data_IF_456708209071
#
_entry.id   IF_456708209071
#
_cell.length_a   1.000
_cell.length_b   1.000
_cell.length_c   1.000
_cell.angle_alpha   90.00
_cell.angle_beta   90.00
_cell.angle_gamma   90.00
#
_symmetry.space_group_name_H-M   'P 1'
#
loop_
_entity.id
_entity.type
_entity.pdbx_description
1 polymer ?
#
# COMPACT_ATOMS: atom_id res chain seq x y z
N UNK A 1 43.39 -61.78 -7.52
CA UNK A 1 43.08 -60.47 -7.88
C UNK A 1 41.69 -59.90 -6.94
N UNK A 2 41.75 -59.84 -6.23
CA UNK A 2 40.31 -59.15 -5.54
C UNK A 2 40.23 -57.55 -5.42
N UNK A 3 39.83 -56.66 -5.84
CA UNK A 3 39.53 -54.88 -6.36
C UNK A 3 38.89 -54.93 -4.98
N UNK A 4 39.19 -54.40 -4.21
CA UNK A 4 38.17 -53.94 -3.05
C UNK A 4 37.51 -52.34 -3.48
N UNK A 5 36.26 -52.21 -3.43
CA UNK A 5 35.50 -50.56 -3.89
C UNK A 5 35.52 -50.44 -2.38
N UNK A 6 36.01 -49.23 -2.53
CA UNK A 6 36.13 -48.08 -1.47
C UNK A 6 34.75 -47.14 -1.54
N UNK A 7 33.99 -47.28 -0.54
CA UNK A 7 32.59 -46.46 -0.19
C UNK A 7 32.58 -45.09 0.38
N UNK A 8 32.27 -44.19 -0.54
CA UNK A 8 32.98 -42.76 -0.33
C UNK A 8 31.27 -42.42 -0.01
N UNK A 9 31.08 -42.14 1.39
CA UNK A 9 29.79 -41.45 2.16
C UNK A 9 30.05 -40.12 1.82
N UNK A 10 29.06 -39.58 0.84
CA UNK A 10 28.64 -38.47 1.03
C UNK A 10 27.97 -37.70 2.22
N UNK A 11 28.44 -37.29 3.12
CA UNK A 11 27.90 -36.81 4.35
C UNK A 11 26.39 -35.61 3.50
N UNK A 12 25.32 -35.47 4.57
CA UNK A 12 24.29 -34.81 4.02
C UNK A 12 24.56 -33.41 4.24
N UNK A 13 24.71 -32.35 3.82
CA UNK A 13 24.63 -30.89 4.00
C UNK A 13 23.25 -30.49 4.83
N UNK A 14 23.38 -30.43 6.27
CA UNK A 14 22.27 -29.54 6.81
C UNK A 14 22.19 -28.71 6.57
N UNK A 15 21.60 -28.26 5.61
CA UNK A 15 20.46 -26.67 6.06
C UNK A 15 19.36 -26.77 6.59
N UNK A 16 20.22 -26.20 8.12
CA UNK A 16 19.27 -25.23 9.00
C UNK A 16 18.73 -24.69 8.24
N UNK A 17 17.26 -24.40 8.02
CA UNK A 17 16.60 -23.37 7.99
C UNK A 17 16.60 -22.49 8.78
N UNK A 18 16.97 -21.74 9.43
CA UNK A 18 17.31 -20.22 10.32
C UNK A 18 15.39 -19.78 10.12
N UNK A 19 14.67 -20.56 10.68
CA UNK A 19 13.08 -20.12 11.56
C UNK A 19 13.60 -18.51 11.77
N UNK A 20 12.93 -17.51 11.06
CA UNK A 20 12.90 -16.34 11.33
C UNK A 20 12.22 -16.47 12.38
N UNK A 21 12.43 -16.34 13.53
CA UNK A 21 11.35 -16.07 14.35
C UNK A 21 10.18 -14.71 14.53
N UNK A 22 9.29 -15.41 14.35
CA UNK A 22 7.83 -14.04 14.08
C UNK A 22 8.22 -13.85 15.86
N UNK A 23 8.42 -12.57 15.80
CA UNK A 23 8.35 -11.92 17.47
C UNK A 23 6.83 -11.20 17.41
N UNK A 24 6.23 -11.78 18.88
CA UNK A 24 5.42 -11.37 19.25
C UNK A 24 5.20 -9.55 18.97
N UNK A 25 4.26 -8.97 18.54
CA UNK A 25 4.12 -7.68 18.42
C UNK A 25 4.21 -7.19 19.68
N UNK A 26 4.91 -6.14 20.51
CA UNK A 26 5.39 -5.42 21.30
C UNK A 26 3.57 -4.64 21.22
N UNK A 27 3.01 -4.19 22.07
CA UNK A 27 1.53 -3.38 22.79
C UNK A 27 1.96 -1.67 22.37
N UNK A 28 3.41 -1.36 22.50
CA UNK A 28 3.44 -0.06 21.84
C UNK A 28 3.71 0.49 20.15
N UNK A 29 3.48 -0.87 19.14
CA UNK A 29 3.39 -0.36 18.05
C UNK A 29 1.92 -0.67 17.23
N UNK A 30 0.86 -0.98 18.43
CA UNK A 30 -0.59 -0.42 17.92
C UNK A 30 -0.90 0.80 17.80
N UNK A 31 -0.62 1.71 19.06
CA UNK A 31 -0.83 3.18 19.02
C UNK A 31 -0.22 3.56 18.10
N UNK A 32 0.85 3.69 17.98
CA UNK A 32 2.18 3.96 16.78
C UNK A 32 1.42 3.89 14.93
N UNK A 33 0.83 2.53 14.94
CA UNK A 33 -0.08 2.60 13.38
C UNK A 33 -1.18 3.55 13.18
N UNK A 34 -1.66 3.42 13.97
CA UNK A 34 -3.32 4.37 14.09
C UNK A 34 -2.35 6.10 13.70
N UNK A 35 -1.69 6.26 14.85
CA UNK A 35 -1.30 7.24 14.91
C UNK A 35 -0.67 8.22 13.64
N UNK A 36 0.38 7.06 13.26
CA UNK A 36 0.73 7.23 12.02
C UNK A 36 0.28 7.72 10.87
N UNK A 37 -1.12 6.74 10.96
CA UNK A 37 -2.18 7.04 9.89
C UNK A 37 -2.69 8.36 9.74
N UNK A 38 -3.28 8.81 11.06
CA UNK A 38 -3.83 10.18 11.07
C UNK A 38 -2.66 11.28 10.92
N UNK A 39 -1.38 10.96 11.05
CA UNK A 39 -0.62 12.09 10.31
C UNK A 39 -0.31 11.96 9.13
N UNK A 40 -0.73 10.65 8.68
CA UNK A 40 -0.30 10.69 6.68
C UNK A 40 -0.78 11.21 6.37
N UNK A 41 -0.68 12.48 5.02
CA UNK A 41 -1.01 12.92 3.70
C UNK A 41 -0.61 12.82 2.78
N UNK A 42 0.23 12.09 2.17
CA UNK A 42 0.73 11.24 0.73
C UNK A 42 1.32 9.63 0.94
N UNK A 43 0.04 9.10 0.31
CA UNK A 43 -0.28 7.82 0.11
C UNK A 43 0.03 7.22 -0.92
N UNK A 44 1.43 6.37 -1.38
CA UNK A 44 1.64 6.00 -2.81
C UNK A 44 1.38 4.69 -3.18
N UNK A 45 0.72 4.55 -4.62
CA UNK A 45 0.66 2.84 -4.61
C UNK A 45 1.59 2.84 -5.95
N UNK A 46 1.96 1.74 -5.85
CA UNK A 46 3.18 1.48 -6.81
C UNK A 46 2.91 -0.47 -7.14
N UNK A 47 3.54 -0.60 -8.32
CA UNK A 47 3.81 -2.16 -8.26
C UNK A 47 4.80 -2.37 -8.36
N UNK A 48 4.98 -3.87 -8.13
CA UNK A 48 6.18 -4.27 -8.41
C UNK A 48 7.57 -4.38 -9.15
N UNK A 49 7.38 -3.39 -10.02
CA UNK A 49 8.33 -2.65 -11.07
C UNK A 49 9.12 -3.86 -11.90
N UNK A 50 8.95 -4.92 -12.25
CA UNK A 50 9.34 -5.86 -12.77
C UNK A 50 9.91 -5.47 -14.11
N UNK A 51 9.33 -5.36 -14.87
CA UNK A 51 9.88 -4.84 -16.05
C UNK A 51 10.70 -3.11 -15.87
N UNK A 52 10.70 -2.84 -14.94
CA UNK A 52 12.34 -1.89 -14.85
C UNK A 52 13.62 -2.65 -13.91
N UNK A 53 12.82 -3.41 -12.84
CA UNK A 53 13.87 -3.72 -12.23
C UNK A 53 14.85 -3.16 -11.09
N UNK A 54 13.90 -1.73 -10.79
CA UNK A 54 14.43 -0.78 -9.65
C UNK A 54 13.37 -0.47 -8.64
N UNK A 55 12.73 -1.16 -8.23
CA UNK A 55 12.15 -1.09 -7.14
C UNK A 55 12.57 -0.68 -5.58
N UNK A 56 13.90 -1.32 -5.19
CA UNK A 56 14.58 -0.68 -4.32
C UNK A 56 14.81 0.45 -4.39
N UNK A 57 15.50 1.13 -5.75
CA UNK A 57 15.85 2.64 -5.77
C UNK A 57 14.88 3.12 -5.59
N UNK A 58 13.11 3.26 -6.39
CA UNK A 58 12.87 3.95 -6.56
C UNK A 58 12.02 4.12 -5.60
N UNK A 59 11.84 3.31 -4.63
CA UNK A 59 11.25 3.20 -2.91
C UNK A 59 11.98 4.02 -2.12
N UNK A 60 13.09 4.09 -2.00
CA UNK A 60 13.99 4.98 -1.22
C UNK A 60 13.74 6.01 -1.98
N UNK A 61 13.79 6.40 -2.82
CA UNK A 61 13.31 7.97 -3.66
C UNK A 61 12.56 8.57 -3.30
N UNK A 62 11.01 7.87 -3.54
CA UNK A 62 9.77 7.97 -3.44
C UNK A 62 9.27 8.29 -1.92
N UNK A 63 10.08 7.56 -0.46
CA UNK A 63 9.95 7.67 0.93
C UNK A 63 10.90 8.90 1.30
N UNK A 64 12.02 9.22 1.10
CA UNK A 64 12.50 10.19 0.63
C UNK A 64 12.31 11.82 0.04
N UNK A 65 11.06 11.47 -0.24
CA UNK A 65 10.75 12.63 -0.76
C UNK A 65 9.05 12.75 -0.11
N UNK A 66 9.04 12.00 1.25
CA UNK A 66 7.86 12.43 2.28
C UNK A 66 6.56 11.26 2.24
N UNK A 67 6.88 10.66 1.22
CA UNK A 67 5.85 9.54 1.32
C UNK A 67 5.45 8.60 2.52
N UNK A 68 3.76 9.00 3.16
CA UNK A 68 3.87 8.67 4.54
C UNK A 68 3.40 7.04 4.73
N UNK A 69 3.09 6.45 3.60
CA UNK A 69 2.09 5.18 2.98
C UNK A 69 2.73 4.68 1.63
N UNK A 70 3.20 3.08 1.87
CA UNK A 70 3.98 3.16 0.33
C UNK A 70 2.84 1.62 0.68
N UNK A 71 2.18 1.32 -0.80
CA UNK A 71 1.34 0.39 -0.76
C UNK A 71 1.93 -0.95 -2.52
N UNK A 72 1.88 -2.10 -1.84
CA UNK A 72 2.05 -2.68 -3.26
C UNK A 72 0.40 -3.05 -3.83
N UNK A 73 0.74 -2.20 -5.21
CA UNK A 73 -0.43 -2.68 -5.95
C UNK A 73 -0.05 -3.04 -7.66
N UNK A 74 0.54 -4.50 -7.66
CA UNK A 74 1.20 -4.81 -8.80
C UNK A 74 -0.24 -4.78 -9.82
N UNK A 75 -1.50 -4.94 -9.51
CA UNK A 75 -2.62 -5.32 -10.50
C UNK A 75 -2.74 -4.38 -11.73
N UNK A 76 -2.87 -4.91 -12.80
CA UNK A 76 -3.10 -4.28 -14.55
C UNK A 76 -1.81 -3.49 -14.69
N UNK A 77 -0.28 -3.78 -14.15
CA UNK A 77 0.73 -3.25 -14.05
C UNK A 77 1.32 -3.34 -15.55
N UNK A 78 2.46 -2.74 -15.60
CA UNK A 78 3.29 -3.03 -17.13
C UNK A 78 4.13 -4.57 -16.73
N UNK A 79 4.46 -4.73 -15.79
CA UNK A 79 4.77 -6.26 -15.32
C UNK A 79 3.88 -7.11 -15.45
N UNK A 80 2.50 -7.00 -14.96
CA UNK A 80 1.71 -8.05 -14.91
C UNK A 80 1.32 -8.27 -16.34
N UNK A 81 0.89 -7.22 -16.83
CA UNK A 81 1.25 -7.57 -18.92
C UNK A 81 1.65 -8.43 -19.61
N UNK A 82 2.97 -8.06 -19.04
CA UNK A 82 4.67 -8.49 -19.85
C UNK A 82 5.25 -10.08 -18.98
N UNK A 83 5.07 -10.01 -17.93
CA UNK A 83 5.40 -11.59 -16.66
C UNK A 83 3.84 -12.60 -16.52
N UNK A 84 2.62 -11.97 -16.40
CA UNK A 84 1.92 -12.34 -15.95
C UNK A 84 1.42 -11.93 -14.52
N UNK A 85 0.37 -12.46 -13.24
CA UNK A 85 0.44 -12.21 -12.24
C UNK A 85 1.41 -12.49 -11.21
N UNK A 86 1.40 -11.71 -10.69
CA UNK A 86 2.88 -11.71 -9.64
C UNK A 86 2.11 -12.66 -8.89
N UNK A 87 2.95 -13.62 -8.34
CA UNK A 87 2.89 -15.08 -7.73
C UNK A 87 3.08 -14.57 -5.72
N UNK A 88 2.52 -15.28 -5.40
CA UNK A 88 2.81 -15.25 -3.88
C UNK A 88 3.95 -14.89 -3.31
N UNK A 89 4.80 -15.94 -3.76
CA UNK A 89 6.37 -15.91 -3.04
C UNK A 89 7.45 -14.53 -3.79
N UNK A 90 6.47 -13.94 -4.86
CA UNK A 90 7.30 -12.92 -5.93
C UNK A 90 6.92 -11.60 -5.04
N UNK A 91 5.48 -11.73 -4.48
CA UNK A 91 4.92 -10.99 -4.29
C UNK A 91 5.72 -9.85 -2.67
N UNK A 92 5.98 -11.61 -2.00
CA UNK A 92 6.90 -11.62 -0.69
C UNK A 92 7.82 -10.62 -0.97
N UNK A 93 8.47 -11.37 -1.91
CA UNK A 93 10.12 -10.69 -1.75
C UNK A 93 9.95 -9.45 -2.41
N UNK A 94 8.71 -8.27 -3.06
CA UNK A 94 8.66 -7.06 -3.60
C UNK A 94 7.84 -6.46 -2.10
N UNK A 95 7.33 -7.18 -1.49
CA UNK A 95 6.72 -6.53 0.16
C UNK A 95 7.72 -6.03 0.75
N UNK A 96 9.22 -7.39 1.05
CA UNK A 96 10.05 -7.51 1.61
C UNK A 96 10.96 -6.06 1.46
N UNK A 97 11.24 -5.76 0.11
CA UNK A 97 11.66 -4.60 -0.17
C UNK A 97 11.24 -3.40 0.25
N UNK A 98 10.12 -2.83 -0.16
CA UNK A 98 9.06 -2.39 0.08
C UNK A 98 9.68 -1.51 2.24
N UNK A 99 9.02 -2.95 2.54
CA UNK A 99 8.84 -2.85 4.21
C UNK A 99 10.53 -2.04 4.77
N UNK A 100 11.38 -2.99 4.03
CA UNK A 100 12.76 -2.23 4.63
C UNK A 100 12.95 -1.05 3.96
N UNK A 101 12.32 -0.70 3.12
CA UNK A 101 12.82 0.93 2.73
C UNK A 101 11.78 1.91 4.13
N UNK A 102 10.41 1.56 3.94
CA UNK A 102 9.25 2.14 4.97
C UNK A 102 9.70 2.62 6.43
N UNK A 103 10.31 1.26 7.06
CA UNK A 103 10.60 1.56 8.31
C UNK A 103 12.34 2.36 8.30
N UNK A 104 13.23 2.36 7.32
CA UNK A 104 14.33 3.23 7.20
C UNK A 104 13.75 4.99 7.29
N UNK A 105 12.57 5.39 6.54
CA UNK A 105 12.01 6.13 6.78
C UNK A 105 10.75 6.55 7.49
N UNK A 106 9.80 5.51 8.46
CA UNK A 106 9.56 6.29 9.09
C UNK A 106 8.17 5.78 8.44
N UNK A 107 7.76 5.17 7.70
CA UNK A 107 6.66 5.09 6.78
C UNK A 107 6.07 3.69 6.62
N UNK A 108 4.51 3.93 6.42
CA UNK A 108 3.71 2.96 6.56
C UNK A 108 3.97 1.96 5.42
N UNK A 109 3.78 0.49 5.57
CA UNK A 109 3.57 -0.55 4.44
C UNK A 109 2.04 -0.86 4.52
N UNK A 110 1.76 -0.79 3.14
CA UNK A 110 -0.09 -1.64 3.08
C UNK A 110 0.78 -2.68 1.98
N UNK A 111 -0.62 -3.50 2.10
CA UNK A 111 -0.77 -4.76 1.32
C UNK A 111 -2.14 -4.31 0.76
N UNK A 112 -2.17 -4.77 -0.57
CA UNK A 112 -3.41 -4.67 -1.38
C UNK A 112 -4.20 -5.77 -1.53
N UNK A 113 -5.69 -6.24 -1.04
CA UNK A 113 -6.33 -7.11 -1.10
C UNK A 113 -5.88 -8.45 -0.33
N UNK A 114 -4.97 -9.14 0.24
CA UNK A 114 -4.47 -9.93 0.37
C UNK A 114 -4.01 -10.26 1.60
N UNK A 115 -5.08 -10.32 2.80
CA UNK A 115 -4.96 -10.39 4.35
C UNK A 115 -3.57 -11.09 4.97
N UNK A 116 -3.39 -12.73 3.88
CA UNK A 116 -2.68 -13.68 4.21
C UNK A 116 -1.25 -12.61 3.61
N UNK A 117 -1.12 -12.05 2.67
CA UNK A 117 0.26 -11.50 2.19
C UNK A 117 0.59 -10.39 2.96
N UNK A 118 -0.47 -9.81 3.79
CA UNK A 118 -0.52 -8.77 5.05
C UNK A 118 0.20 -9.16 6.18
N UNK A 119 -0.27 -10.34 6.47
CA UNK A 119 0.54 -11.12 7.81
C UNK A 119 1.63 -11.67 7.69
N UNK A 120 2.09 -12.04 6.38
CA UNK A 120 3.24 -13.22 6.46
C UNK A 120 4.35 -12.01 5.52
N UNK A 121 4.41 -10.20 5.31
CA UNK A 121 4.91 -9.81 5.02
C UNK A 121 5.28 -8.72 6.56
N UNK A 122 3.95 -8.78 7.23
CA UNK A 122 4.04 -8.16 8.66
C UNK A 122 3.65 -6.39 8.01
N UNK A 123 3.09 -6.16 7.12
CA UNK A 123 2.32 -5.00 6.78
C UNK A 123 1.74 -3.94 8.29
N UNK A 124 1.85 -3.01 7.82
CA UNK A 124 1.03 -2.16 8.74
C UNK A 124 -0.33 -1.70 8.53
N UNK A 125 -0.58 -2.10 7.00
CA UNK A 125 -1.71 -1.65 6.47
C UNK A 125 -2.49 -2.77 5.52
N UNK A 126 -3.19 -3.31 5.60
CA UNK A 126 -4.60 -4.13 4.54
C UNK A 126 -5.43 -2.94 4.01
N UNK A 127 -5.06 -2.94 2.66
CA UNK A 127 -6.56 -2.13 1.96
C UNK A 127 -7.23 -3.23 1.15
N UNK A 128 -8.34 -2.89 1.58
CA UNK A 128 -10.08 -3.55 1.00
C UNK A 128 -10.20 -3.08 0.07
N UNK A 129 -10.96 -3.54 -1.33
CA UNK A 129 -12.07 -3.25 -2.34
C UNK A 129 -13.36 -3.68 -1.75
N UNK A 130 -14.37 -3.45 -2.46
CA UNK A 130 -15.67 -3.47 -2.53
C UNK A 130 -16.20 -5.21 -2.31
N UNK A 131 -15.48 -5.58 -3.44
CA UNK A 131 -15.29 -7.47 -3.85
C UNK A 131 -14.49 -8.15 -2.82
N UNK A 132 -13.51 -7.53 -2.46
CA UNK A 132 -12.62 -8.45 -1.53
C UNK A 132 -13.17 -9.08 -0.52
N UNK A 133 -12.24 -9.68 0.01
CA UNK A 133 -12.98 -10.22 1.71
C UNK A 133 -13.50 -9.65 2.88
N UNK A 134 -14.69 -9.98 3.44
CA UNK A 134 -15.24 -8.76 3.99
C UNK A 134 -14.58 -8.36 5.14
N UNK A 135 -14.76 -7.49 5.48
CA UNK A 135 -14.32 -6.77 6.98
C UNK A 135 -13.58 -7.58 7.94
N UNK A 136 -14.97 -8.37 8.84
CA UNK A 136 -14.59 -9.55 9.74
C UNK A 136 -14.34 -10.55 9.68
N UNK A 137 -14.14 -10.67 8.18
CA UNK A 137 -13.21 -12.17 8.32
C UNK A 137 -11.72 -11.79 7.69
N UNK A 138 -11.51 -10.50 7.34
CA UNK A 138 -10.35 -10.02 7.09
C UNK A 138 -9.37 -9.88 8.68
N UNK A 139 -10.45 -9.14 9.75
CA UNK A 139 -10.17 -9.03 11.00
C UNK A 139 -9.38 -10.73 11.89
N UNK A 140 -9.90 -11.79 11.91
CA UNK A 140 -9.55 -12.95 11.94
C UNK A 140 -8.33 -13.27 11.55
N UNK A 141 -7.82 -13.18 9.91
CA UNK A 141 -6.80 -13.19 9.84
C UNK A 141 -5.42 -12.23 10.06
N UNK A 142 -5.69 -11.16 10.06
CA UNK A 142 -4.46 -9.97 10.01
C UNK A 142 -4.62 -9.33 11.90
N UNK A 143 -5.88 -9.88 12.80
CA UNK A 143 -5.98 -9.13 14.05
C UNK A 143 -6.13 -8.18 13.93
N UNK A 144 -6.04 -7.32 15.44
CA UNK A 144 -6.56 -5.63 15.78
C UNK A 144 -5.00 -5.24 15.57
N UNK A 145 -4.25 -5.50 15.23
CA UNK A 145 -2.79 -4.70 15.16
C UNK A 145 -2.73 -3.81 13.63
N UNK A 146 -3.46 -4.50 12.75
CA UNK A 146 -3.14 -4.25 11.34
C UNK A 146 -4.15 -3.17 10.52
N UNK A 147 -3.92 -2.21 10.66
CA UNK A 147 -5.07 -0.97 9.89
C UNK A 147 -5.75 -1.36 9.25
N UNK A 148 -6.87 -1.45 8.89
CA UNK A 148 -7.83 -1.92 7.91
C UNK A 148 -8.68 -0.67 6.84
N UNK A 149 -7.86 -0.62 5.47
CA UNK A 149 -8.99 0.71 4.96
C UNK A 149 -9.73 0.00 3.62
N UNK A 150 -10.90 0.96 3.61
CA UNK A 150 -11.95 0.62 2.39
C UNK A 150 -11.63 1.66 0.99
N UNK A 151 -11.89 0.69 -0.18
CA UNK A 151 -11.88 1.75 -0.81
C UNK A 151 -13.30 2.02 -1.41
N UNK A 152 -13.87 3.33 -1.50
CA UNK A 152 -15.38 3.70 -1.91
C UNK A 152 -15.07 5.02 -3.11
N UNK A 153 -16.20 4.81 -4.00
CA UNK A 153 -16.44 5.07 -5.07
C UNK A 153 -17.92 5.85 -5.16
N UNK A 154 -18.86 6.27 -4.27
CA UNK A 154 -19.58 6.81 -4.08
C UNK A 154 -20.31 7.26 -2.61
N UNK A 155 -21.15 8.12 -2.60
CA UNK A 155 -21.64 8.92 -1.08
C UNK A 155 -21.90 7.44 0.12
N UNK A 156 -22.87 6.85 -0.58
CA UNK A 156 -23.24 5.40 0.22
C UNK A 156 -21.80 4.83 0.68
N UNK A 157 -21.12 4.29 -0.53
CA UNK A 157 -19.77 3.56 0.06
C UNK A 157 -19.20 4.53 1.29
N UNK A 158 -19.01 5.87 0.75
CA UNK A 158 -18.32 6.32 1.82
C UNK A 158 -18.77 6.41 3.00
N UNK A 159 -20.47 6.86 3.22
CA UNK A 159 -21.04 6.97 4.24
C UNK A 159 -20.77 5.60 4.98
N UNK A 160 -20.95 3.96 4.84
CA UNK A 160 -20.88 2.84 5.26
C UNK A 160 -19.42 3.09 5.89
N UNK A 161 -18.08 3.37 4.81
CA UNK A 161 -17.09 2.97 5.44
C UNK A 161 -16.42 3.96 6.35
N UNK A 162 -17.61 5.19 6.71
CA UNK A 162 -16.67 6.16 7.69
C UNK A 162 -17.24 5.78 8.89
N UNK A 163 -18.28 4.76 9.41
CA UNK A 163 -18.86 4.20 10.28
C UNK A 163 -18.86 2.16 10.91
N UNK A 164 -18.08 1.79 9.28
CA UNK A 164 -18.06 0.06 9.22
C UNK A 164 -16.83 -0.33 10.50
N UNK A 165 -17.34 -0.88 11.08
CA UNK A 165 -16.43 -1.64 12.32
C UNK A 165 -15.09 -2.42 11.90
N UNK A 166 -14.21 -2.72 12.10
CA UNK A 166 -13.04 -2.85 11.72
C UNK A 166 -12.21 -1.77 10.63
N UNK A 167 -12.79 -1.37 10.34
CA UNK A 167 -12.08 -0.32 9.23
C UNK A 167 -11.41 1.14 10.21
N UNK A 168 -10.67 1.29 9.89
CA UNK A 168 -9.45 2.52 10.39
C UNK A 168 -9.15 3.69 9.31
N UNK A 169 -9.49 3.62 8.29
CA UNK A 169 -9.50 4.58 7.09
C UNK A 169 -10.32 4.44 5.90
N UNK A 170 -10.52 5.33 4.72
CA UNK A 170 -11.00 4.95 3.75
C UNK A 170 -10.63 5.92 2.54
N UNK A 171 -10.52 5.27 1.47
CA UNK A 171 -10.25 6.20 0.33
C UNK A 171 -11.43 6.10 -0.51
N UNK A 172 -11.33 7.48 -0.74
CA UNK A 172 -12.71 8.29 -1.97
C UNK A 172 -12.29 8.40 -3.26
N UNK A 173 -12.73 7.70 -4.25
CA UNK A 173 -12.79 8.13 -6.11
C UNK A 173 -13.34 7.08 -6.73
N UNK A 174 -12.60 6.86 -8.29
CA UNK A 174 -11.78 7.50 -8.36
C UNK A 174 -11.97 9.19 -8.75
N UNK A 175 -11.60 10.41 -8.13
CA UNK A 175 -12.27 11.95 -8.83
C UNK A 175 -11.84 12.04 -9.81
N UNK A 176 -10.63 11.49 -10.73
CA UNK A 176 -10.72 11.41 -12.74
C UNK A 176 -10.62 9.99 -13.05
N UNK A 177 -10.56 10.02 -14.27
CA UNK A 177 -10.98 8.70 -15.07
C UNK A 177 -9.00 8.12 -15.01
N UNK A 178 -9.28 6.96 -14.92
CA UNK A 178 -7.49 6.62 -14.58
C UNK A 178 -7.34 5.12 -14.71
N UNK A 179 -6.17 4.93 -16.00
CA UNK A 179 -5.87 3.72 -16.06
C UNK A 179 -5.23 2.63 -15.41
N UNK A 180 -5.66 2.84 -14.34
CA UNK A 180 -5.35 2.12 -12.98
C UNK A 180 -6.68 1.25 -12.76
N UNK A 181 -7.65 1.77 -12.89
CA UNK A 181 -8.88 1.04 -12.60
C UNK A 181 -9.91 1.83 -13.46
N UNK A 182 -9.55 0.88 -14.83
CA UNK A 182 -10.09 1.70 -16.54
C UNK A 182 -11.54 1.13 -16.63
N UNK A 183 -12.28 0.56 -15.68
CA UNK A 183 -13.55 0.30 -15.71
C UNK A 183 -14.69 0.86 -14.41
N UNK A 184 -14.14 1.42 -13.75
CA UNK A 184 -14.80 2.57 -12.66
C UNK A 184 -14.60 4.38 -13.48
N UNK A 185 -16.11 4.76 -13.15
CA UNK A 185 -16.83 5.94 -13.79
C UNK A 185 -15.68 7.06 -12.66
N UNK A 186 -15.36 8.15 -13.19
CA UNK A 186 -15.07 8.88 -12.60
C UNK A 186 -16.29 9.32 -11.38
N UNK A 187 -15.81 10.13 -9.92
CA UNK A 187 -17.14 10.35 -9.45
C UNK A 187 -16.86 12.24 -9.07
N UNK A 188 -15.47 12.94 -9.53
CA UNK A 188 -15.76 13.80 -9.90
C UNK A 188 -15.26 14.52 -8.28
N UNK A 189 -15.15 15.74 -8.43
CA UNK A 189 -14.79 16.42 -7.29
C UNK A 189 -16.08 16.66 -6.36
N UNK A 190 -17.44 16.45 -6.70
CA UNK A 190 -18.25 16.20 -5.66
C UNK A 190 -18.34 15.23 -4.67
N UNK A 191 -18.40 14.36 -5.08
CA UNK A 191 -17.93 12.81 -4.35
C UNK A 191 -16.57 13.57 -2.91
N UNK A 192 -15.84 14.51 -3.32
CA UNK A 192 -14.67 14.49 -2.38
C UNK A 192 -15.43 15.85 -1.50
N UNK A 193 -15.90 16.61 -2.08
CA UNK A 193 -16.87 17.58 -1.49
C UNK A 193 -17.76 17.00 -0.67
N UNK A 194 -18.43 16.10 -0.64
CA UNK A 194 -19.79 15.75 0.10
C UNK A 194 -18.48 14.57 1.25
N UNK A 195 -17.66 14.56 0.85
CA UNK A 195 -17.15 13.71 1.98
C UNK A 195 -15.90 14.69 2.45
N UNK A 196 -15.91 15.87 2.54
CA UNK A 196 -15.17 16.60 3.33
C UNK A 196 -16.19 16.75 3.97
N UNK A 197 -17.66 17.99 3.79
CA UNK A 197 -18.54 18.31 4.16
C UNK A 197 -19.26 17.39 4.95
N UNK A 198 -19.41 15.68 5.32
CA UNK A 198 -19.63 14.88 6.28
C UNK A 198 -18.91 14.83 7.35
N UNK A 199 -17.39 15.61 7.63
CA UNK A 199 -16.74 15.45 8.70
C UNK A 199 -16.61 14.43 8.81
N UNK A 200 -15.89 13.16 8.20
CA UNK A 200 -16.13 11.71 9.39
C UNK A 200 -15.36 11.74 10.11
N UNK A 201 -15.36 10.52 11.14
CA UNK A 201 -14.53 10.68 12.05
C UNK A 201 -13.50 9.71 12.14
N UNK A 202 -13.33 9.27 10.98
CA UNK A 202 -11.84 8.32 10.58
C UNK A 202 -11.25 9.54 9.45
N UNK A 203 -9.58 9.27 9.41
CA UNK A 203 -9.05 9.12 8.67
C UNK A 203 -9.27 8.80 6.86
N UNK A 204 -9.78 9.64 5.69
CA UNK A 204 -10.02 9.22 4.61
C UNK A 204 -8.82 9.83 3.18
N UNK A 205 -9.08 9.41 2.26
CA UNK A 205 -7.80 10.19 1.42
C UNK A 205 -8.58 10.35 0.13
N UNK A 206 -8.25 10.93 -0.77
CA UNK A 206 -8.54 11.00 -2.04
C UNK A 206 -7.77 10.47 -3.29
N UNK A 207 -8.08 9.26 -3.95
CA UNK A 207 -7.71 8.67 -5.06
C UNK A 207 -8.16 8.97 -6.51
N UNK A 208 -7.27 8.95 -7.89
CA UNK A 208 -7.70 8.36 -9.05
C UNK A 208 -7.38 9.70 -9.73
N UNK A 209 -6.24 9.83 -10.37
CA UNK A 209 -5.92 10.83 -11.42
C UNK A 209 -5.53 11.83 -10.59
N UNK A 210 -5.05 11.99 -9.64
CA UNK A 210 -4.32 12.69 -8.94
C UNK A 210 -2.62 13.40 -9.29
N UNK A 211 -2.58 14.14 -9.53
CA UNK A 211 -1.01 14.58 -10.13
C UNK A 211 -1.02 16.29 -9.28
N UNK A 212 0.14 16.67 -9.88
CA UNK A 212 0.58 18.46 -9.50
C UNK A 212 -0.59 19.22 -9.70
N UNK A 213 -0.61 19.38 -11.48
CA UNK A 213 -1.99 20.09 -12.00
C UNK A 213 -2.86 20.46 -11.64
N UNK A 214 -3.69 19.03 -10.99
CA UNK A 214 -4.95 19.22 -10.20
C UNK A 214 -4.78 19.08 -8.67
N UNK A 215 -3.72 18.77 -8.32
CA UNK A 215 -4.25 18.99 -6.70
C UNK A 215 -4.52 20.15 -6.18
N UNK A 216 -4.25 21.81 -6.67
CA UNK A 216 -5.17 22.93 -6.10
C UNK A 216 -6.28 22.98 -6.46
N UNK A 217 -7.34 21.92 -7.43
CA UNK A 217 -8.57 22.35 -7.48
C UNK A 217 -9.30 20.69 -6.04
N UNK A 218 -8.51 19.70 -5.96
CA UNK A 218 -8.60 18.63 -5.17
C UNK A 218 -8.90 19.21 -3.72
N UNK A 219 -7.60 19.89 -3.67
CA UNK A 219 -7.41 20.75 -2.29
C UNK A 219 -8.21 21.73 -1.74
N UNK A 220 -9.25 22.58 -2.86
CA UNK A 220 -10.04 23.62 -3.29
C UNK A 220 -11.30 22.30 -2.50
N UNK A 221 -11.57 20.84 -2.85
CA UNK A 221 -12.69 20.36 -3.00
C UNK A 221 -12.39 20.03 -1.62
N UNK A 222 -11.76 20.44 -0.65
CA UNK A 222 -11.61 19.67 1.27
C UNK A 222 -10.62 18.52 1.36
N UNK A 223 -10.32 17.82 0.14
CA UNK A 223 -9.01 17.21 0.38
C UNK A 223 -7.59 17.12 0.98
N UNK A 224 -7.73 16.46 2.54
CA UNK A 224 -6.43 17.25 3.13
C UNK A 224 -5.63 15.92 3.34
N UNK A 225 -5.97 14.74 2.39
CA UNK A 225 -4.97 13.43 2.31
C UNK A 225 -5.11 13.12 1.11
N UNK A 226 -3.92 12.55 -0.17
CA UNK A 226 -4.34 12.20 -1.16
C UNK A 226 -3.43 10.57 -1.33
N UNK A 227 -4.13 9.88 -2.47
CA UNK A 227 -3.37 8.41 -3.04
C UNK A 227 -2.94 9.04 -4.21
N UNK A 228 -1.76 9.03 -4.11
CA UNK A 228 -1.34 9.03 -6.23
C UNK A 228 -0.75 7.67 -6.50
N UNK A 229 -0.31 7.35 -7.82
CA UNK A 229 0.56 6.97 -8.57
C UNK A 229 1.39 7.08 -9.58
N UNK A 230 0.97 7.38 -10.72
CA UNK A 230 1.71 7.58 -11.85
C UNK A 230 2.12 9.01 -11.74
N UNK A 231 1.86 10.03 -10.60
CA UNK A 231 2.68 11.48 -10.41
C UNK A 231 3.51 11.07 -9.63
N UNK A 232 4.20 9.73 -9.04
CA UNK A 232 5.47 9.55 -8.27
C UNK A 232 5.92 8.59 -9.52
N UNK A 233 5.21 7.03 -10.00
CA UNK A 233 5.83 6.10 -10.62
C UNK A 233 6.08 6.35 -12.18
N UNK A 234 5.40 7.36 -12.74
CA UNK A 234 5.82 7.82 -13.71
C UNK A 234 7.31 9.24 -14.09
N UNK A 235 7.39 9.94 -12.64
CA UNK A 235 8.28 10.97 -12.29
C UNK A 235 9.74 10.48 -12.81
N UNK A 236 10.11 11.09 -14.18
CA UNK A 236 11.38 11.05 -13.92
C UNK A 236 12.82 11.32 -12.80
N UNK A 237 11.91 11.92 -11.82
CA UNK A 237 12.57 12.33 -10.22
C UNK A 237 11.61 12.11 -9.03
N UNK A 238 11.38 10.59 -9.13
CA UNK A 238 10.34 10.45 -7.97
C UNK A 238 10.31 11.05 -6.69
N UNK A 239 11.39 11.52 -6.38
CA UNK A 239 12.00 11.94 -5.02
C UNK A 239 11.52 13.09 -5.07
N UNK A 240 11.99 13.77 -5.97
CA UNK A 240 11.59 15.41 -6.04
C UNK A 240 9.91 15.59 -6.10
N UNK A 241 9.35 14.48 -7.37
CA UNK A 241 7.89 14.46 -7.29
C UNK A 241 7.09 14.27 -5.69
N UNK A 242 7.65 13.53 -5.13
CA UNK A 242 6.91 13.10 -3.72
C UNK A 242 6.67 14.58 -2.98
N UNK A 243 8.02 15.34 -2.90
CA UNK A 243 8.39 16.32 -2.34
C UNK A 243 7.47 17.31 -2.44
N UNK A 244 7.54 18.05 -3.75
CA UNK A 244 6.38 18.84 -4.43
C UNK A 244 4.85 18.38 -3.94
N UNK A 245 4.29 17.03 -3.67
CA UNK A 245 2.82 16.76 -3.24
C UNK A 245 3.07 16.89 -1.73
N UNK A 246 3.91 16.40 -1.17
CA UNK A 246 3.91 16.16 -0.17
C UNK A 246 3.82 17.67 0.51
N UNK A 247 4.72 18.78 0.35
CA UNK A 247 5.06 20.23 0.43
C UNK A 247 3.37 21.01 0.64
N UNK A 248 2.98 20.51 -1.18
CA UNK A 248 1.29 20.87 -1.42
C UNK A 248 0.15 20.71 -0.02
N UNK A 249 0.16 19.25 0.02
CA UNK A 249 -0.87 18.30 1.19
C UNK A 249 -0.36 18.90 2.57
N UNK A 250 0.42 19.52 2.87
CA UNK A 250 0.75 19.90 4.27
C UNK A 250 1.11 21.47 4.73
N UNK A 251 0.96 22.07 3.42
CA UNK A 251 1.59 23.89 3.88
C UNK A 251 -0.16 24.32 3.50
N UNK A 252 -1.51 23.79 4.00
CA UNK A 252 -2.77 24.01 4.07
C UNK A 252 -3.24 23.63 5.18
#
# INVERSE_FOLDING_TARGET
MTATFQDSRVEPCSLEATVCSVHPTHPSNVIDRRERLAAARLYLCTDARREKGDLAQFAEAALSGGVDIIQLRDKGSAGEREFGPLEAKDELVALGILAAAARRHGALLAVNDRADLAMASGADILHLGQNDIPVPYARTVVGEDVVIGRSTSSRAQASLAAIEEGVDYFCTGPVWATPTKPNRSASGLELVRSTADAAPPRPWFAIGGIDEERLPELLDAGATRIVVVRAITQASDPQAAAQRLAAAVTGR
#
